data_IF_966759407173
#
_entry.id   IF_966759407173
#
_cell.length_a   1.000
_cell.length_b   1.000
_cell.length_c   1.000
_cell.angle_alpha   90.00
_cell.angle_beta   90.00
_cell.angle_gamma   90.00
#
_symmetry.space_group_name_H-M   'P 1'
#
loop_
_entity.id
_entity.type
_entity.pdbx_description
1 polymer ?
#
# COMPACT_ATOMS: atom_id res chain seq x y z
N UNK A 1 -2.36 6.10 -10.05
CA UNK A 1 -1.22 7.35 -10.62
C UNK A 1 -1.25 8.49 -9.00
N UNK A 2 -2.13 8.89 -9.21
CA UNK A 2 -1.72 10.45 -8.08
C UNK A 2 -1.40 9.45 -6.75
N UNK A 3 -1.75 8.64 -6.78
CA UNK A 3 -1.59 7.91 -5.06
C UNK A 3 -0.28 7.77 -5.20
N UNK A 4 0.34 7.00 -6.03
CA UNK A 4 1.91 6.50 -6.27
C UNK A 4 2.21 7.84 -6.64
N UNK A 5 2.42 8.80 -7.15
CA UNK A 5 3.22 10.20 -7.37
C UNK A 5 2.93 11.05 -6.25
N UNK A 6 2.22 10.67 -5.14
CA UNK A 6 2.13 11.27 -3.31
C UNK A 6 3.21 10.12 -2.81
N UNK A 7 2.89 9.05 -3.03
CA UNK A 7 4.10 7.96 -2.25
C UNK A 7 5.85 8.34 -2.60
N UNK A 8 5.55 8.57 -4.05
CA UNK A 8 7.19 8.92 -4.85
C UNK A 8 7.84 9.93 -3.85
N UNK A 9 6.58 11.06 -3.98
CA UNK A 9 7.02 12.51 -3.11
C UNK A 9 7.71 12.24 -1.44
N UNK A 10 6.74 11.84 -0.81
CA UNK A 10 6.91 11.24 0.51
C UNK A 10 8.47 10.42 0.72
N UNK A 11 8.63 9.57 -0.19
CA UNK A 11 10.21 8.84 -0.40
C UNK A 11 11.17 9.70 -0.72
N UNK A 12 10.83 10.26 -1.58
CA UNK A 12 12.19 11.38 -2.27
C UNK A 12 13.17 11.81 -1.28
N UNK A 13 12.24 12.70 -0.36
CA UNK A 13 13.15 13.25 0.93
C UNK A 13 13.51 12.42 2.09
N UNK A 14 13.54 11.31 2.38
CA UNK A 14 14.17 10.05 2.84
C UNK A 14 15.72 10.28 3.05
N UNK A 15 15.93 10.44 4.37
CA UNK A 15 17.26 10.46 4.63
C UNK A 15 17.88 9.21 3.63
N UNK A 16 19.06 9.56 3.42
CA UNK A 16 19.91 8.24 3.29
C UNK A 16 18.82 7.35 2.36
N UNK A 17 18.02 7.40 1.13
CA UNK A 17 16.91 6.76 0.33
C UNK A 17 17.67 5.38 0.02
N UNK A 18 19.07 5.68 -0.83
CA UNK A 18 19.93 4.77 -1.44
C UNK A 18 20.47 3.79 -1.08
N UNK A 19 20.06 3.85 0.93
CA UNK A 19 20.92 2.84 1.97
C UNK A 19 19.91 2.05 2.94
N UNK A 20 18.60 2.26 2.67
CA UNK A 20 17.65 2.22 3.24
C UNK A 20 17.08 0.71 2.64
N UNK A 21 15.87 0.02 3.29
CA UNK A 21 15.59 -1.04 2.76
C UNK A 21 14.34 -1.09 2.67
N UNK A 22 13.46 -1.31 1.53
CA UNK A 22 12.29 -1.10 0.89
C UNK A 22 11.64 -2.14 1.03
N UNK A 23 10.07 -2.11 1.36
CA UNK A 23 9.23 -3.77 0.92
C UNK A 23 7.62 -2.50 0.47
N UNK A 24 7.10 -3.36 -0.80
CA UNK A 24 6.12 -3.02 -1.85
C UNK A 24 5.10 -4.04 -1.54
N UNK A 25 4.04 -4.08 -0.46
CA UNK A 25 3.15 -5.28 -0.14
C UNK A 25 1.79 -5.16 -0.76
N UNK A 26 1.78 -5.58 -1.89
CA UNK A 26 0.69 -6.06 -2.65
C UNK A 26 0.97 -5.10 -3.53
N UNK A 27 2.20 -5.34 -4.34
CA UNK A 27 2.91 -4.35 -5.72
C UNK A 27 2.02 -4.55 -6.79
N UNK A 28 1.19 -5.57 -6.94
CA UNK A 28 0.36 -6.03 -8.35
C UNK A 28 1.31 -5.71 -9.49
N UNK A 29 1.21 -5.03 -10.68
CA UNK A 29 2.00 -5.26 -11.72
C UNK A 29 3.23 -3.71 -11.76
N UNK A 30 4.01 -3.83 -10.37
CA UNK A 30 4.46 -2.80 -10.22
C UNK A 30 4.54 -1.20 -10.30
N UNK A 31 3.56 -0.93 -10.13
CA UNK A 31 2.85 0.66 -10.39
C UNK A 31 3.97 1.50 -9.45
N UNK A 32 3.89 1.06 -8.22
CA UNK A 32 4.75 1.93 -6.96
C UNK A 32 6.54 1.32 -7.29
N UNK A 33 6.75 -0.27 -7.08
CA UNK A 33 7.91 -0.57 -7.29
C UNK A 33 8.61 0.06 -8.64
N UNK A 34 8.37 0.60 -9.59
CA UNK A 34 9.29 0.71 -10.76
C UNK A 34 9.44 2.21 -10.58
N UNK A 35 8.55 3.57 -9.64
CA UNK A 35 9.01 4.62 -9.51
C UNK A 35 9.78 4.83 -8.03
N UNK A 36 9.85 3.77 -7.62
CA UNK A 36 10.80 3.77 -6.15
C UNK A 36 12.46 2.90 -6.92
N UNK A 37 12.29 2.39 -7.94
CA UNK A 37 13.92 2.32 -8.57
C UNK A 37 13.76 3.26 -9.53
N UNK A 38 12.97 3.79 -9.84
CA UNK A 38 13.79 5.02 -10.77
C UNK A 38 14.42 6.40 -9.36
N UNK A 39 13.78 6.40 -8.65
CA UNK A 39 14.34 7.22 -7.17
C UNK A 39 15.73 6.68 -6.86
N UNK A 40 16.23 5.83 -7.27
CA UNK A 40 17.55 5.16 -6.36
C UNK A 40 17.42 4.39 -5.43
N UNK A 41 16.15 3.45 -5.19
CA UNK A 41 16.42 2.78 -3.85
C UNK A 41 16.64 1.35 -4.72
N UNK A 42 17.47 1.13 -3.70
CA UNK A 42 18.50 -0.68 -4.56
C UNK A 42 18.26 -1.68 -3.51
N UNK A 43 17.78 -1.66 -2.37
CA UNK A 43 17.32 -2.65 -1.68
C UNK A 43 15.42 -2.82 -1.78
N UNK A 44 14.98 -3.81 -2.31
CA UNK A 44 13.51 -3.61 -2.28
C UNK A 44 13.18 -4.77 -2.52
N UNK A 45 12.28 -5.41 -1.31
CA UNK A 45 11.30 -6.71 -1.70
C UNK A 45 9.94 -5.95 -1.95
N UNK A 46 9.92 -6.51 -2.75
CA UNK A 46 7.91 -7.09 -3.86
C UNK A 46 7.22 -8.01 -3.25
N UNK A 47 5.96 -7.89 -2.92
CA UNK A 47 4.85 -9.17 -2.78
C UNK A 47 4.18 -9.06 -3.67
N UNK A 48 3.48 -9.72 -3.83
CA UNK A 48 1.92 -9.88 -4.08
C UNK A 48 1.38 -11.73 -3.87
N UNK A 49 0.16 -11.86 -3.67
CA UNK A 49 -0.56 -12.77 -3.36
C UNK A 49 -0.47 -13.92 -4.83
N UNK A 50 -0.68 -13.29 -6.00
CA UNK A 50 -0.75 -13.32 -7.34
C UNK A 50 1.05 -13.85 -8.19
N UNK A 51 1.18 -14.68 -8.25
CA UNK A 51 2.41 -14.83 -8.67
C UNK A 51 2.03 -14.31 -10.72
N UNK A 52 1.43 -14.19 -10.66
CA UNK A 52 1.10 -13.26 -12.47
C UNK A 52 1.51 -12.09 -12.36
N UNK A 53 0.90 -11.20 -11.14
CA UNK A 53 1.67 -9.87 -10.92
C UNK A 53 2.87 -9.57 -10.91
N UNK A 54 3.56 -11.09 -9.39
CA UNK A 54 4.96 -10.98 -9.53
C UNK A 54 5.80 -10.84 -10.81
N UNK A 55 5.44 -12.10 -11.85
CA UNK A 55 6.08 -12.39 -13.04
C UNK A 55 5.89 -11.10 -13.84
N UNK A 56 4.67 -10.24 -14.10
CA UNK A 56 4.68 -9.34 -14.97
C UNK A 56 5.01 -7.63 -14.48
N UNK A 57 5.36 -7.57 -12.74
CA UNK A 57 6.31 -6.88 -12.50
C UNK A 57 7.58 -7.13 -12.36
N UNK A 58 8.20 -8.12 -12.21
CA UNK A 58 9.98 -8.48 -12.97
C UNK A 58 9.97 -8.67 -14.27
N UNK A 59 8.96 -9.05 -15.10
CA UNK A 59 9.02 -8.71 -16.57
C UNK A 59 9.40 -7.15 -16.80
N UNK A 60 8.59 -6.35 -16.16
CA UNK A 60 8.53 -4.74 -16.41
C UNK A 60 10.06 -4.01 -16.09
N UNK A 61 10.33 -4.28 -14.80
CA UNK A 61 11.49 -4.06 -14.28
C UNK A 61 12.32 -4.40 -15.13
N UNK A 62 12.62 -5.92 -15.66
CA UNK A 62 14.01 -6.12 -16.47
C UNK A 62 13.71 -5.20 -17.87
N UNK A 63 12.51 -4.94 -18.53
CA UNK A 63 12.69 -4.35 -19.67
C UNK A 63 12.85 -2.82 -19.62
N UNK A 64 13.01 -2.43 -18.02
CA UNK A 64 12.93 -0.96 -17.90
C UNK A 64 14.83 -0.90 -17.38
N UNK A 65 15.00 -2.12 -17.58
CA UNK A 65 17.07 -2.22 -17.06
C UNK A 65 16.88 -1.79 -15.56
N UNK A 66 15.95 -1.69 -14.98
CA UNK A 66 16.42 -1.71 -13.34
C UNK A 66 16.86 -2.70 -12.30
N UNK A 67 16.76 -4.21 -13.54
CA UNK A 67 16.93 -5.42 -12.64
C UNK A 67 18.42 -5.52 -11.87
N UNK A 68 19.30 -4.05 -12.31
CA UNK A 68 20.57 -4.07 -11.28
C UNK A 68 20.34 -3.77 -10.32
N UNK A 69 19.72 -3.67 -9.14
CA UNK A 69 19.24 -3.52 -8.08
C UNK A 69 19.16 -4.96 -7.35
N UNK A 70 19.10 -4.63 -6.03
CA UNK A 70 19.01 -5.75 -5.01
C UNK A 70 17.37 -5.79 -4.90
N UNK A 71 16.71 -6.75 -5.60
CA UNK A 71 15.36 -6.81 -5.76
C UNK A 71 15.05 -8.38 -5.50
N UNK A 72 13.98 -8.23 -4.03
CA UNK A 72 13.46 -9.82 -4.02
C UNK A 72 12.07 -9.69 -4.38
N UNK A 73 11.61 -10.60 -5.25
CA UNK A 73 10.35 -11.13 -5.62
C UNK A 73 9.55 -11.94 -4.78
N UNK A 74 8.51 -11.84 -4.41
CA UNK A 74 7.59 -12.52 -3.34
C UNK A 74 6.32 -12.97 -3.51
N UNK A 75 6.28 -14.29 -4.03
CA UNK A 75 4.53 -14.71 -4.12
C UNK A 75 3.97 -15.02 -2.63
N UNK A 76 3.11 -14.15 -1.57
CA UNK A 76 3.03 -14.20 -0.24
C UNK A 76 2.00 -13.47 0.11
N UNK A 77 1.23 -13.96 0.92
CA UNK A 77 -0.21 -13.07 1.19
C UNK A 77 0.68 -12.55 2.05
N UNK A 78 -0.11 -11.15 2.13
CA UNK A 78 0.06 -10.01 3.11
C UNK A 78 0.09 -10.70 5.16
N UNK A 79 -0.69 -11.65 5.33
CA UNK A 79 -0.74 -11.95 6.73
C UNK A 79 0.96 -13.05 6.73
N UNK A 80 1.00 -13.75 5.67
CA UNK A 80 2.17 -14.73 5.71
C UNK A 80 3.63 -13.58 5.44
N UNK A 81 3.60 -12.28 4.95
CA UNK A 81 4.87 -11.24 4.90
C UNK A 81 5.90 -11.18 6.11
N UNK A 82 7.41 -11.54 6.09
CA UNK A 82 8.46 -11.48 6.45
C UNK A 82 9.44 -10.46 6.25
N UNK A 83 10.28 -10.13 7.60
CA UNK A 83 11.38 -9.48 7.01
C UNK A 83 11.17 -8.20 7.89
N UNK A 84 12.16 -7.10 8.01
CA UNK A 84 12.27 -6.33 8.81
C UNK A 84 12.64 -4.77 7.93
N UNK A 85 12.02 -4.15 7.51
CA UNK A 85 12.34 -2.89 6.60
C UNK A 85 12.36 -1.83 7.32
N UNK A 86 13.17 -0.61 6.75
CA UNK A 86 13.15 0.49 7.41
C UNK A 86 11.64 1.24 6.80
N UNK A 87 11.37 1.34 5.37
CA UNK A 87 9.94 1.49 4.72
C UNK A 87 9.46 0.14 4.62
N UNK A 88 7.75 0.16 4.88
CA UNK A 88 6.87 -0.86 4.43
C UNK A 88 6.05 0.18 3.84
N UNK A 89 5.67 -0.12 2.86
CA UNK A 89 4.21 0.51 1.83
C UNK A 89 3.44 -0.62 1.17
N UNK A 90 2.00 -0.23 1.37
CA UNK A 90 0.58 -0.86 0.95
C UNK A 90 -0.21 -0.24 0.41
N UNK A 91 -0.33 -0.25 -0.67
CA UNK A 91 -1.47 0.79 -1.50
C UNK A 91 -2.33 -0.16 -2.01
N UNK A 92 -3.58 0.37 -1.87
CA UNK A 92 -5.12 0.14 -2.42
C UNK A 92 -4.95 -2.05 -2.37
N UNK A 93 -4.65 -2.20 -1.19
CA UNK A 93 -4.21 -3.45 -0.66
C UNK A 93 -5.97 -4.13 -0.11
N UNK A 94 -5.99 -3.09 1.11
CA UNK A 94 -6.96 -2.70 1.97
C UNK A 94 -8.63 -2.94 1.36
N UNK A 95 -8.80 -2.60 0.36
CA UNK A 95 -9.79 -2.57 -0.15
C UNK A 95 -10.95 -4.02 -0.14
N UNK A 96 -9.93 -4.82 0.00
CA UNK A 96 -10.27 -6.45 -0.09
C UNK A 96 -10.79 -7.10 1.16
N UNK A 97 -10.54 -6.08 2.16
CA UNK A 97 -10.29 -6.69 3.70
C UNK A 97 -11.38 -6.01 4.48
N UNK A 98 -12.50 -6.48 5.16
CA UNK A 98 -13.26 -6.00 6.09
C UNK A 98 -12.48 -5.05 7.56
N UNK A 99 -13.37 -4.26 8.11
CA UNK A 99 -12.42 -3.34 8.99
C UNK A 99 -11.50 -4.01 9.89
N UNK A 100 -11.75 -5.42 11.22
CA UNK A 100 -11.01 -6.32 12.18
C UNK A 100 -9.90 -7.05 11.01
N UNK A 101 -9.99 -7.06 10.07
CA UNK A 101 -8.82 -8.17 9.38
C UNK A 101 -7.62 -6.53 8.75
N UNK A 102 -8.21 -5.51 7.99
CA UNK A 102 -7.34 -4.70 7.92
C UNK A 102 -6.68 -3.98 8.98
N UNK A 103 -7.51 -3.49 9.91
CA UNK A 103 -6.47 -2.92 11.45
C UNK A 103 -5.55 -4.38 11.71
N UNK A 104 -5.71 -5.53 11.87
CA UNK A 104 -4.57 -6.86 11.88
C UNK A 104 -3.29 -6.33 10.77
N UNK A 105 -3.70 -6.27 10.08
CA UNK A 105 -2.46 -6.24 8.93
C UNK A 105 -1.58 -5.01 8.59
N UNK A 106 -2.33 -3.98 9.30
CA UNK A 106 -1.64 -2.89 9.94
C UNK A 106 -0.70 -3.31 10.78
N UNK A 107 -1.47 -3.63 12.25
CA UNK A 107 -0.31 -4.17 13.24
C UNK A 107 0.89 -5.09 12.65
N UNK A 108 0.18 -6.14 11.65
CA UNK A 108 1.01 -6.65 10.68
C UNK A 108 2.94 -5.70 10.29
N UNK A 109 1.98 -4.89 9.56
CA UNK A 109 2.86 -4.23 8.55
C UNK A 109 3.90 -3.32 9.32
N UNK A 110 3.09 -2.85 10.31
CA UNK A 110 3.73 -2.26 11.72
C UNK A 110 5.53 -2.85 12.08
N UNK A 111 4.64 -4.39 12.52
CA UNK A 111 6.22 -5.27 13.08
C UNK A 111 7.07 -5.42 11.90
N UNK A 112 7.03 -5.42 10.87
CA UNK A 112 7.51 -5.16 9.91
C UNK A 112 8.42 -4.33 9.38
N UNK A 113 7.90 -3.01 10.18
CA UNK A 113 8.64 -1.64 9.92
C UNK A 113 9.19 -1.03 10.65
N UNK A 114 10.70 -0.57 10.68
CA UNK A 114 11.35 -0.23 11.24
C UNK A 114 11.60 1.67 11.87
N UNK A 115 10.96 1.95 10.76
CA UNK A 115 10.78 3.53 11.41
C UNK A 115 9.36 4.03 9.78
N UNK A 116 9.14 3.28 9.34
CA UNK A 116 7.76 4.37 8.31
C UNK A 116 6.83 3.31 7.82
N UNK A 117 5.20 3.33 8.21
CA UNK A 117 4.62 2.46 7.42
C UNK A 117 3.63 3.69 6.63
N UNK A 118 3.37 3.10 5.04
CA UNK A 118 3.04 4.19 4.33
C UNK A 118 2.05 3.11 3.53
N UNK A 119 0.28 3.30 3.93
CA UNK A 119 -0.97 2.90 3.62
C UNK A 119 -2.09 3.24 2.83
N UNK A 120 -2.62 3.04 2.14
CA UNK A 120 -3.91 3.57 0.93
C UNK A 120 -5.05 2.50 1.07
N UNK A 121 -6.36 3.08 1.66
CA UNK A 121 -7.13 2.46 1.38
C UNK A 121 -8.56 3.57 0.89
N UNK A 122 -9.64 2.48 0.67
CA UNK A 122 -10.81 3.27 0.57
C UNK A 122 -11.90 4.06 1.95
N UNK A 123 -11.62 5.35 1.94
CA UNK A 123 -12.55 5.92 3.20
C UNK A 123 -13.40 5.47 3.07
N UNK A 124 -14.31 4.72 4.75
CA UNK A 124 -16.04 4.97 4.87
C UNK A 124 -16.01 6.39 4.69
N UNK A 125 -17.17 6.89 3.96
CA UNK A 125 -17.55 8.25 4.00
C UNK A 125 -19.29 7.80 3.99
N UNK A 126 -20.63 8.56 4.46
CA UNK A 126 -21.67 8.38 4.85
C UNK A 126 -22.15 8.79 3.42
N UNK A 127 -21.41 9.58 2.17
CA UNK A 127 -22.16 9.95 1.51
C UNK A 127 -21.78 8.62 0.41
N UNK A 128 -20.23 7.88 0.39
CA UNK A 128 -19.89 6.50 -0.74
C UNK A 128 -21.06 5.52 0.03
N UNK A 129 -21.40 5.39 1.53
CA UNK A 129 -22.91 4.44 1.92
C UNK A 129 -23.85 4.73 0.91
N UNK A 130 -24.34 5.89 0.85
CA UNK A 130 -25.49 6.09 0.02
C UNK A 130 -25.36 5.99 -1.46
N UNK A 131 -24.25 5.97 -1.74
CA UNK A 131 -24.27 5.93 -3.33
C UNK A 131 -23.96 4.74 -3.72
N UNK A 132 -22.91 3.78 -3.14
CA UNK A 132 -23.21 2.12 -2.92
C UNK A 132 -24.77 1.48 -2.88
N UNK A 133 -25.50 2.30 -2.15
CA UNK A 133 -26.76 1.56 -1.66
C UNK A 133 -27.89 1.86 -2.56
N UNK A 134 -27.90 3.28 -3.80
CA UNK A 134 -28.56 3.72 -4.92
C UNK A 134 -27.87 2.42 -5.82
N UNK A 135 -26.39 1.96 -6.26
CA UNK A 135 -26.02 1.36 -7.07
C UNK A 135 -26.20 0.27 -7.09
N UNK A 136 -26.74 -0.66 -5.76
CA UNK A 136 -27.48 -2.06 -5.92
C UNK A 136 -28.94 -1.99 -6.32
N UNK A 137 -29.58 -0.84 -6.70
CA UNK A 137 -30.94 -0.62 -7.17
C UNK A 137 -30.56 -0.83 -8.96
N UNK A 138 -29.33 -0.04 -10.04
CA UNK A 138 -29.31 -0.69 -10.34
C UNK A 138 -28.87 -2.00 -11.53
N UNK A 139 -30.11 -2.87 -11.99
CA UNK A 139 -29.41 -4.71 -12.33
C UNK A 139 -27.98 -4.18 -13.44
N UNK A 140 -27.16 -4.21 -13.25
CA UNK A 140 -26.00 -4.30 -14.33
C UNK A 140 -24.88 -5.59 -14.34
N UNK A 141 -24.56 -6.01 -15.14
CA UNK A 141 -24.01 -7.15 -15.10
C UNK A 141 -22.48 -7.00 -14.24
N UNK A 142 -22.10 -5.84 -13.73
CA UNK A 142 -21.37 -5.88 -12.79
C UNK A 142 -21.23 -6.85 -11.40
N UNK A 143 -20.69 -8.04 -11.61
CA UNK A 143 -20.04 -8.56 -10.37
C UNK A 143 -19.34 -7.90 -9.56
N UNK A 144 -19.76 -6.90 -9.10
CA UNK A 144 -18.60 -6.00 -8.14
C UNK A 144 -18.08 -6.56 -6.69
N UNK A 145 -16.98 -7.15 -7.11
CA UNK A 145 -15.94 -7.57 -6.07
C UNK A 145 -16.62 -6.60 -5.02
N UNK A 146 -16.18 -7.21 -3.87
CA UNK A 146 -16.82 -6.36 -2.57
C UNK A 146 -15.71 -5.81 -2.12
N UNK A 147 -15.82 -4.27 -2.68
CA UNK A 147 -14.63 -3.05 -2.30
C UNK A 147 -15.07 -2.75 -0.90
N UNK A 148 -14.31 -3.07 0.33
CA UNK A 148 -14.41 -2.49 1.63
C UNK A 148 -14.10 -1.26 1.76
N UNK A 149 -14.99 -0.12 2.65
CA UNK A 149 -14.46 1.25 3.17
C UNK A 149 -14.09 0.88 4.76
N UNK A 150 -13.08 1.82 5.01
CA UNK A 150 -12.66 1.37 6.22
C UNK A 150 -12.84 2.82 6.92
N UNK A 151 -12.53 2.55 8.17
CA UNK A 151 -13.06 3.99 8.88
C UNK A 151 -11.52 4.24 8.97
N UNK A 152 -11.12 5.45 9.40
CA UNK A 152 -9.65 5.93 9.18
C UNK A 152 -9.39 5.87 10.89
N UNK A 153 -9.91 5.70 11.49
CA UNK A 153 -9.31 6.34 13.47
C UNK A 153 -9.38 4.64 12.98
N UNK A 154 -9.77 3.59 12.71
CA UNK A 154 -9.13 1.91 13.59
C UNK A 154 -7.92 1.96 12.44
N UNK A 155 -7.47 2.49 11.81
CA UNK A 155 -6.40 2.21 10.77
C UNK A 155 -5.52 3.06 11.90
N UNK A 156 -5.75 4.17 12.08
CA UNK A 156 -4.81 5.07 13.05
C UNK A 156 -4.49 4.37 14.09
N UNK A 157 -5.63 3.86 14.88
CA UNK A 157 -5.30 2.91 16.39
C UNK A 157 -4.49 1.86 16.20
N UNK A 158 -4.81 1.09 15.09
CA UNK A 158 -3.66 -0.02 15.16
C UNK A 158 -2.64 0.05 14.58
N UNK A 159 -1.92 0.86 13.95
CA UNK A 159 -0.34 1.84 14.04
C UNK A 159 -0.16 2.40 15.25
N UNK A 160 -1.15 3.46 15.80
CA UNK A 160 -0.90 3.52 17.42
C UNK A 160 -0.57 2.56 18.40
N UNK A 161 -1.22 1.57 18.29
CA UNK A 161 -0.66 0.14 19.01
C UNK A 161 0.81 -0.23 19.05
N UNK A 162 0.97 -0.28 18.17
CA UNK A 162 2.50 -1.15 17.78
C UNK A 162 3.34 0.42 17.65
N UNK A 163 3.24 1.84 18.41
CA UNK A 163 4.01 2.92 18.71
C UNK A 163 4.37 3.69 17.25
N UNK A 164 3.45 3.45 16.53
CA UNK A 164 3.62 4.68 15.29
C UNK A 164 2.56 5.40 15.33
N UNK A 165 2.92 6.81 15.12
CA UNK A 165 2.49 8.08 14.83
C UNK A 165 2.07 8.46 13.55
N UNK A 166 0.69 9.54 12.92
CA UNK A 166 0.78 9.86 11.81
C UNK A 166 1.70 11.25 11.52
N UNK A 167 2.06 10.93 10.52
CA UNK A 167 2.74 11.97 9.81
C UNK A 167 2.48 12.93 9.26
N UNK A 168 1.77 12.28 8.11
CA UNK A 168 0.58 13.46 7.17
C UNK A 168 -0.43 12.07 6.45
N UNK A 169 -1.36 12.66 5.85
CA UNK A 169 -2.15 12.03 5.51
C UNK A 169 -2.87 12.85 4.20
N UNK A 170 -3.93 12.17 3.10
CA UNK A 170 -4.01 12.94 2.24
C UNK A 170 -5.27 12.06 1.20
N UNK A 171 -6.09 12.69 1.32
CA UNK A 171 -7.12 12.36 0.24
C UNK A 171 -7.11 12.12 -1.25
N UNK A 172 -6.90 11.29 -2.09
CA UNK A 172 -6.62 11.54 -3.30
C UNK A 172 -8.36 11.04 -3.52
N UNK A 173 -8.43 11.83 -5.11
CA UNK A 173 -9.86 11.66 -5.39
C UNK A 173 -9.94 11.73 -6.93
N UNK A 174 -10.83 10.94 -7.51
CA UNK A 174 -10.79 10.78 -8.90
C UNK A 174 -12.19 10.72 -9.28
N UNK A 175 -12.90 10.96 -10.42
CA UNK A 175 -14.63 10.45 -10.68
C UNK A 175 -14.39 8.86 -9.84
N UNK A 176 -15.40 8.44 -9.18
CA UNK A 176 -15.64 7.25 -8.62
C UNK A 176 -14.39 6.46 -8.03
N UNK A 177 -13.07 7.04 -7.67
CA UNK A 177 -12.20 6.26 -6.70
C UNK A 177 -11.99 7.64 -5.80
N UNK A 178 -11.94 6.79 -4.78
CA UNK A 178 -11.54 7.96 -2.94
C UNK A 178 -10.43 6.78 -2.95
N UNK A 179 -9.12 7.73 -1.93
CA UNK A 179 -8.74 6.33 -1.52
C UNK A 179 -7.27 7.66 -0.58
N UNK A 180 -7.40 7.38 0.58
CA UNK A 180 -6.86 8.02 1.44
C UNK A 180 -5.95 7.41 1.65
N UNK A 181 -4.22 8.00 1.93
CA UNK A 181 -3.33 7.92 1.41
C UNK A 181 -2.79 8.42 3.54
N UNK A 182 -1.99 7.90 4.10
CA UNK A 182 -1.25 7.64 5.73
C UNK A 182 -0.07 7.41 5.22
N UNK A 183 0.80 8.08 6.03
CA UNK A 183 1.93 8.06 6.19
C UNK A 183 2.24 8.06 7.66
N UNK A 184 2.57 6.80 8.11
CA UNK A 184 3.21 7.09 9.72
C UNK A 184 4.98 6.86 10.07
N UNK A 185 5.23 7.40 11.16
CA UNK A 185 6.36 7.18 11.81
C UNK A 185 6.44 6.39 12.73
N UNK A 186 7.37 5.36 13.13
CA UNK A 186 7.83 4.98 14.75
C UNK A 186 8.23 5.84 15.44
N UNK A 187 7.52 6.01 17.05
CA UNK A 187 8.18 6.82 17.64
C UNK A 187 9.15 5.82 18.20
N UNK A 188 9.98 6.89 18.51
CA UNK A 188 11.55 5.75 19.35
C UNK A 188 11.55 5.77 20.99
#
# INVERSE_FOLDING_TARGET
>A
QKTVDDVVSYVKNYPELTTKTFCDAGCGVGSLAIPLLKLGIKDLQVSDISSEMIKETKKRINELGLSQRKIKFLTSDLEQLKGLFDVVICLDVFIHYPQPVAEEMVRHLCDLSKDKLIVSFAPYTPILAVLKNIGKLFPGPSKTTRAYTLREKGIINAANEKGFIVVQKKLNQAPFYFSKLIEFKKVK
#
